data_IF_298000748778
#
_entry.id   IF_298000748778
#
_cell.length_a   1.000
_cell.length_b   1.000
_cell.length_c   1.000
_cell.angle_alpha   90.00
_cell.angle_beta   90.00
_cell.angle_gamma   90.00
#
_symmetry.space_group_name_H-M   'P 1'
#
loop_
_entity.id
_entity.type
_entity.pdbx_description
1 polymer ?
#
# COMPACT_ATOMS: atom_id res chain seq x y z
N UNK A 1 22.69 6.17 14.94
CA UNK A 1 22.08 5.76 15.72
C UNK A 1 21.09 4.91 15.58
N UNK A 2 20.45 3.49 15.42
CA UNK A 2 19.15 3.33 14.88
C UNK A 2 18.09 3.72 16.17
N UNK A 3 17.67 4.42 15.87
CA UNK A 3 16.28 5.33 16.81
C UNK A 3 15.51 3.63 17.33
N UNK A 4 15.80 3.57 18.75
CA UNK A 4 15.03 2.65 19.31
C UNK A 4 13.69 2.88 19.54
N UNK A 5 13.16 4.15 19.40
CA UNK A 5 12.01 4.56 19.01
C UNK A 5 11.09 4.87 17.88
N UNK A 6 10.26 3.38 17.64
CA UNK A 6 9.60 3.98 16.35
C UNK A 6 8.45 5.16 16.49
N UNK A 7 9.01 6.01 14.83
CA UNK A 7 8.25 7.10 14.62
C UNK A 7 6.92 7.44 14.50
N UNK A 8 5.91 5.95 15.01
CA UNK A 8 4.76 6.41 15.18
C UNK A 8 4.06 5.17 16.54
N UNK A 9 3.07 5.57 16.78
CA UNK A 9 2.64 4.80 17.78
C UNK A 9 1.71 3.39 17.35
N UNK A 10 1.64 2.09 17.71
CA UNK A 10 0.98 1.36 17.26
C UNK A 10 -0.81 1.30 17.69
N UNK A 11 -1.61 1.38 16.90
CA UNK A 11 -2.97 2.11 17.30
C UNK A 11 -3.36 1.57 18.57
N UNK A 12 -4.04 1.67 19.54
CA UNK A 12 -4.85 1.47 20.70
C UNK A 12 -5.54 -0.16 20.58
N UNK A 13 -6.23 -0.02 19.51
CA UNK A 13 -6.84 -1.03 18.90
C UNK A 13 -6.12 -2.42 19.11
N UNK A 14 -4.81 -2.00 18.27
CA UNK A 14 -4.13 -3.42 17.66
C UNK A 14 -3.69 -3.81 18.87
N UNK A 15 -2.78 -3.22 20.16
CA UNK A 15 -2.93 -3.53 21.83
C UNK A 15 -3.88 -4.17 21.65
N UNK A 16 -4.81 -3.59 21.82
CA UNK A 16 -6.34 -4.15 23.02
C UNK A 16 -6.84 -5.40 21.95
N UNK A 17 -6.43 -5.62 20.51
CA UNK A 17 -6.99 -7.25 20.28
C UNK A 17 -5.92 -7.96 20.54
N UNK A 18 -4.46 -7.83 20.52
CA UNK A 18 -3.11 -8.38 20.67
C UNK A 18 -3.55 -9.62 22.26
N UNK A 19 -3.78 -8.44 22.58
CA UNK A 19 -4.11 -8.49 24.85
C UNK A 19 -5.45 -9.59 24.64
N UNK A 20 -6.18 -9.37 24.20
CA UNK A 20 -7.59 -10.00 23.85
C UNK A 20 -7.49 -11.81 23.49
N UNK A 21 -6.70 -11.86 22.45
CA UNK A 21 -5.74 -12.94 21.65
C UNK A 21 -5.43 -13.79 22.50
N UNK A 22 -4.46 -13.09 22.81
CA UNK A 22 -3.38 -14.44 24.09
C UNK A 22 -4.36 -14.36 25.43
N UNK A 23 -4.80 -13.63 26.28
CA UNK A 23 -5.80 -13.99 26.99
C UNK A 23 -6.80 -15.12 26.92
N UNK A 24 -7.58 -15.11 25.62
CA UNK A 24 -8.54 -16.22 25.01
C UNK A 24 -7.61 -17.18 24.81
N UNK A 25 -6.42 -17.51 24.12
CA UNK A 25 -5.60 -18.61 23.93
C UNK A 25 -5.19 -19.21 25.23
N UNK A 26 -4.83 -18.43 26.16
CA UNK A 26 -4.60 -18.97 27.32
C UNK A 26 -5.46 -19.84 28.02
N UNK A 27 -6.55 -19.04 28.23
CA UNK A 27 -7.89 -19.67 28.82
C UNK A 27 -7.77 -21.22 27.84
N UNK A 28 -8.32 -21.23 26.92
CA UNK A 28 -8.77 -21.91 25.71
C UNK A 28 -8.17 -23.44 26.98
N UNK A 29 -6.63 -22.79 26.44
CA UNK A 29 -5.74 -24.28 26.18
C UNK A 29 -5.80 -24.69 28.12
N UNK A 30 -5.87 -23.69 29.15
CA UNK A 30 -6.06 -24.16 30.17
C UNK A 30 -7.59 -25.24 30.61
N UNK A 31 -8.50 -24.90 29.88
CA UNK A 31 -9.61 -24.97 29.66
C UNK A 31 -9.97 -26.90 29.17
N UNK A 32 -9.17 -27.02 27.88
CA UNK A 32 -9.40 -28.25 27.12
C UNK A 32 -8.48 -28.76 27.41
N UNK A 33 -6.86 -28.20 27.88
CA UNK A 33 -5.90 -29.24 27.90
C UNK A 33 -5.45 -29.30 29.28
N UNK A 34 -6.09 -28.90 30.18
CA UNK A 34 -6.01 -28.83 32.02
C UNK A 34 -4.39 -28.60 31.95
N UNK A 35 -3.70 -27.74 31.06
CA UNK A 35 -2.19 -27.14 31.40
C UNK A 35 -2.45 -25.76 32.35
N UNK A 36 -1.74 -26.01 33.41
CA UNK A 36 -1.30 -24.89 34.07
C UNK A 36 -0.68 -23.55 33.74
N UNK A 37 0.12 -23.73 32.63
CA UNK A 37 1.07 -22.52 32.00
C UNK A 37 1.31 -22.88 30.78
N UNK A 38 -0.14 -22.39 30.06
CA UNK A 38 0.14 -22.36 28.49
C UNK A 38 0.65 -21.12 27.69
N UNK A 39 2.24 -21.42 28.04
CA UNK A 39 2.68 -20.10 27.59
C UNK A 39 3.08 -20.19 26.13
N UNK A 40 2.99 -20.97 25.22
CA UNK A 40 3.19 -21.02 23.74
C UNK A 40 1.78 -20.64 22.84
N UNK A 41 1.15 -21.10 23.31
CA UNK A 41 -0.88 -20.78 22.88
C UNK A 41 -0.31 -18.75 23.35
N UNK A 42 -0.05 -18.32 24.55
CA UNK A 42 0.05 -16.93 24.44
C UNK A 42 0.86 -16.30 23.60
N UNK A 43 2.23 -16.72 23.28
CA UNK A 43 3.11 -15.95 22.42
C UNK A 43 2.36 -16.04 20.91
N UNK A 44 2.17 -17.23 20.27
CA UNK A 44 1.37 -17.81 19.24
C UNK A 44 0.86 -16.75 18.43
N UNK A 45 -0.29 -16.14 19.79
CA UNK A 45 -1.67 -15.02 19.50
C UNK A 45 -1.06 -13.68 19.23
N UNK A 46 -0.05 -13.59 20.23
CA UNK A 46 0.92 -12.33 20.73
C UNK A 46 1.65 -12.17 19.29
N UNK A 47 2.06 -13.28 18.45
CA UNK A 47 2.95 -13.02 17.08
C UNK A 47 1.75 -13.22 15.63
N UNK A 48 0.72 -13.85 16.16
CA UNK A 48 -0.16 -13.91 14.65
C UNK A 48 -1.10 -12.92 14.68
N UNK A 49 -1.23 -12.16 15.77
CA UNK A 49 -2.16 -10.97 15.21
C UNK A 49 -0.98 -9.99 15.12
N UNK A 50 -1.59 -9.73 13.70
CA UNK A 50 -0.97 -8.53 12.81
C UNK A 50 -2.60 -7.63 12.50
N UNK A 51 -1.65 -6.36 11.89
CA UNK A 51 -2.56 -5.47 11.01
C UNK A 51 -3.60 -5.95 9.94
N UNK A 52 -3.43 -6.98 9.34
CA UNK A 52 -4.42 -7.49 7.87
C UNK A 52 -4.40 -9.15 8.20
N UNK A 53 -5.72 -9.15 8.33
CA UNK A 53 -5.89 -11.09 8.48
C UNK A 53 -5.15 -11.68 7.27
N UNK A 54 -4.73 -11.24 6.28
CA UNK A 54 -3.83 -12.28 5.58
C UNK A 54 -2.32 -12.15 5.63
N UNK A 55 -2.12 -11.08 6.87
CA UNK A 55 -0.17 -11.06 7.03
C UNK A 55 -0.63 -11.87 8.72
N UNK A 56 -1.60 -11.64 9.35
CA UNK A 56 -2.38 -12.72 10.58
C UNK A 56 -1.96 -14.67 9.95
N UNK A 57 -3.11 -14.65 8.95
CA UNK A 57 -2.56 -16.28 8.54
C UNK A 57 -1.14 -16.82 7.80
N UNK A 58 -0.61 -15.88 7.03
CA UNK A 58 0.75 -15.88 6.91
C UNK A 58 1.80 -16.04 7.86
N UNK A 59 1.52 -15.71 9.13
CA UNK A 59 2.51 -15.08 10.42
C UNK A 59 2.21 -16.39 11.21
N UNK A 60 0.60 -16.99 11.20
CA UNK A 60 0.23 -18.21 11.49
C UNK A 60 0.96 -19.37 11.18
N UNK A 61 0.76 -19.63 9.54
CA UNK A 61 1.47 -20.92 9.08
C UNK A 61 2.94 -20.65 9.52
N UNK A 62 3.80 -19.57 9.26
CA UNK A 62 4.68 -19.65 9.59
C UNK A 62 5.39 -20.34 10.93
N UNK A 63 4.96 -19.85 12.17
CA UNK A 63 5.34 -20.15 13.45
C UNK A 63 4.84 -21.53 13.33
N UNK A 64 3.49 -22.05 12.89
CA UNK A 64 3.00 -23.24 13.51
C UNK A 64 3.82 -24.34 12.41
N UNK A 65 4.35 -24.10 10.87
CA UNK A 65 5.61 -25.09 10.43
C UNK A 65 6.99 -24.81 11.22
N UNK A 66 7.27 -24.01 12.01
CA UNK A 66 8.54 -23.45 12.44
C UNK A 66 8.49 -24.52 13.55
N UNK A 67 7.03 -24.52 14.23
CA UNK A 67 7.45 -25.23 16.10
C UNK A 67 7.10 -26.83 15.38
N UNK A 68 6.61 -27.17 14.07
CA UNK A 68 6.24 -28.39 13.71
C UNK A 68 7.29 -29.27 13.29
N UNK A 69 8.38 -28.13 12.24
CA UNK A 69 9.58 -29.22 11.64
C UNK A 69 10.72 -29.03 12.70
N UNK A 70 10.59 -27.82 13.73
CA UNK A 70 11.62 -28.08 14.80
C UNK A 70 11.48 -29.32 16.42
N UNK A 71 10.62 -29.50 15.95
CA UNK A 71 9.72 -30.31 16.68
C UNK A 71 10.25 -32.22 16.27
N UNK A 72 10.07 -32.38 15.11
CA UNK A 72 10.01 -33.20 14.51
C UNK A 72 11.97 -33.81 14.29
N UNK A 73 12.81 -32.40 13.87
CA UNK A 73 14.29 -32.40 13.75
C UNK A 73 15.02 -32.42 15.14
N UNK A 74 14.13 -32.20 16.94
CA UNK A 74 14.84 -32.69 17.94
C UNK A 74 14.19 -34.30 17.94
N UNK A 75 13.13 -34.24 17.99
CA UNK A 75 13.10 -35.98 17.82
C UNK A 75 14.25 -36.66 17.05
N UNK A 76 14.04 -36.35 15.91
CA UNK A 76 14.77 -37.40 15.17
C UNK A 76 16.36 -37.28 15.64
N UNK A 77 16.73 -36.28 16.43
CA UNK A 77 18.18 -35.65 16.58
C UNK A 77 18.62 -36.70 18.07
N UNK A 78 17.13 -36.23 18.75
CA UNK A 78 17.35 -37.72 19.64
C UNK A 78 17.36 -38.81 19.96
N UNK A 79 16.37 -38.92 19.04
CA UNK A 79 16.55 -40.88 18.62
C UNK A 79 17.90 -41.06 17.91
N UNK A 80 18.52 -40.51 16.82
CA UNK A 80 20.06 -40.39 16.32
C UNK A 80 21.27 -40.26 17.04
N UNK A 81 21.65 -39.74 18.27
CA UNK A 81 22.55 -39.26 18.52
C UNK A 81 22.31 -38.73 20.40
N UNK A 82 21.22 -39.08 20.61
CA UNK A 82 21.06 -39.10 22.09
C UNK A 82 20.93 -38.01 23.21
N UNK A 83 21.08 -37.79 24.14
CA UNK A 83 21.32 -36.60 24.93
C UNK A 83 22.38 -35.69 24.67
N UNK A 84 23.59 -35.80 24.40
CA UNK A 84 24.56 -35.19 24.42
C UNK A 84 24.58 -33.36 24.43
N UNK A 85 25.37 -32.86 24.71
CA UNK A 85 24.85 -31.30 24.88
C UNK A 85 25.18 -30.45 23.50
N UNK A 86 26.33 -31.58 22.62
CA UNK A 86 27.10 -30.91 21.62
C UNK A 86 25.83 -30.82 20.39
N UNK A 87 25.05 -32.13 20.54
CA UNK A 87 23.45 -32.18 19.36
C UNK A 87 23.01 -31.00 19.37
N UNK A 88 22.60 -30.28 20.52
CA UNK A 88 22.04 -29.06 20.52
C UNK A 88 22.76 -27.62 19.62
N UNK A 89 23.76 -27.89 19.29
CA UNK A 89 24.60 -27.11 18.40
C UNK A 89 24.23 -27.33 17.30
N UNK A 90 24.71 -28.78 17.11
CA UNK A 90 24.85 -29.44 15.63
C UNK A 90 23.15 -28.91 14.86
N UNK A 91 22.49 -29.02 15.95
CA UNK A 91 20.56 -29.47 15.43
C UNK A 91 20.17 -27.54 15.21
N UNK A 92 20.65 -26.77 15.59
CA UNK A 92 20.66 -25.42 14.92
C UNK A 92 21.64 -25.01 13.98
N UNK A 93 22.72 -25.56 13.66
CA UNK A 93 23.53 -25.69 11.65
C UNK A 93 22.27 -25.81 11.42
N UNK A 94 21.84 -27.75 11.41
CA UNK A 94 21.26 -28.31 10.59
C UNK A 94 19.88 -27.89 10.66
N UNK A 95 18.83 -27.41 11.18
CA UNK A 95 18.13 -26.37 11.10
C UNK A 95 18.24 -25.73 10.33
N UNK A 96 19.05 -24.55 10.57
CA UNK A 96 19.19 -23.40 9.37
C UNK A 96 19.23 -23.80 8.29
N UNK A 97 20.28 -24.62 7.94
CA UNK A 97 20.77 -25.32 6.89
C UNK A 97 19.74 -26.03 5.96
N UNK A 98 18.47 -26.94 6.50
CA UNK A 98 17.21 -27.01 6.39
C UNK A 98 16.10 -25.82 5.85
N UNK A 99 16.01 -25.12 6.49
CA UNK A 99 15.13 -23.83 6.32
C UNK A 99 15.80 -23.02 5.15
N UNK A 100 17.03 -23.18 5.22
CA UNK A 100 17.75 -22.26 3.74
C UNK A 100 17.69 -22.99 2.86
N UNK A 101 17.45 -24.40 2.77
CA UNK A 101 17.88 -25.31 1.45
C UNK A 101 16.19 -25.16 0.90
N UNK A 102 14.97 -25.52 1.62
CA UNK A 102 13.75 -25.42 1.34
C UNK A 102 13.06 -24.27 1.47
N UNK A 103 13.99 -23.19 1.23
CA UNK A 103 13.37 -21.75 1.04
C UNK A 103 12.56 -20.97 2.08
N UNK A 104 12.52 -21.42 2.83
CA UNK A 104 11.52 -21.03 4.44
C UNK A 104 11.43 -19.71 4.61
N UNK A 105 10.16 -19.51 4.97
CA UNK A 105 9.98 -17.55 5.33
C UNK A 105 10.89 -16.79 6.37
N UNK A 106 11.52 -15.66 6.78
CA UNK A 106 12.45 -15.90 8.21
C UNK A 106 12.00 -15.94 8.87
N UNK A 107 10.65 -15.80 9.30
CA UNK A 107 9.87 -16.16 10.65
C UNK A 107 9.67 -18.03 10.81
N UNK A 108 9.82 -19.05 10.11
CA UNK A 108 10.04 -20.13 9.81
C UNK A 108 11.07 -20.95 10.12
N UNK A 109 12.20 -20.12 9.21
CA UNK A 109 13.48 -20.16 9.49
C UNK A 109 14.17 -19.71 10.93
N UNK A 110 13.75 -19.17 11.78
CA UNK A 110 14.13 -18.82 13.32
C UNK A 110 13.54 -19.46 13.95
N UNK A 111 12.19 -20.22 13.58
CA UNK A 111 11.55 -20.55 14.71
C UNK A 111 12.10 -22.38 14.80
N UNK A 112 12.29 -23.23 13.56
CA UNK A 112 12.92 -24.16 13.32
C UNK A 112 13.78 -24.47 15.09
N UNK A 113 14.76 -23.41 14.59
CA UNK A 113 15.80 -24.09 15.99
C UNK A 113 15.59 -23.67 17.25
N UNK A 114 15.13 -22.88 16.95
CA UNK A 114 13.96 -22.10 18.71
C UNK A 114 13.51 -23.34 19.12
N UNK A 115 12.76 -24.31 18.15
CA UNK A 115 11.65 -25.14 19.07
C UNK A 115 12.34 -26.10 19.38
N UNK A 116 13.36 -26.64 18.19
CA UNK A 116 14.18 -27.97 18.53
C UNK A 116 14.97 -27.41 19.81
N UNK A 117 15.47 -26.53 19.97
CA UNK A 117 16.73 -26.26 20.82
C UNK A 117 15.90 -26.61 22.69
N UNK A 118 14.20 -25.81 22.16
CA UNK A 118 13.39 -26.19 23.63
C UNK A 118 12.77 -27.52 23.68
N UNK A 119 12.48 -28.09 22.30
CA UNK A 119 12.21 -29.64 22.78
C UNK A 119 13.08 -30.40 23.49
N UNK A 120 14.94 -30.32 23.09
CA UNK A 120 15.51 -30.93 23.22
C UNK A 120 15.84 -30.64 25.01
N UNK A 121 16.21 -29.48 25.23
CA UNK A 121 16.55 -29.26 26.65
C UNK A 121 15.57 -29.26 27.90
N UNK A 122 13.95 -29.50 27.51
CA UNK A 122 13.30 -29.30 28.40
C UNK A 122 12.40 -31.07 27.76
N UNK A 123 12.24 -31.09 27.05
CA UNK A 123 11.65 -32.62 26.46
C UNK A 123 12.11 -33.68 27.18
N UNK A 124 13.36 -33.77 27.76
CA UNK A 124 13.84 -34.72 28.30
C UNK A 124 13.18 -35.28 30.05
N UNK A 125 12.80 -33.79 30.28
CA UNK A 125 12.32 -33.96 31.73
C UNK A 125 10.97 -33.69 32.05
N UNK A 126 10.11 -33.17 30.90
CA UNK A 126 8.78 -32.90 30.75
C UNK A 126 7.85 -34.30 29.42
N UNK A 127 7.48 -35.16 30.29
CA UNK A 127 7.20 -36.01 29.29
C UNK A 127 5.74 -35.48 28.38
N UNK A 128 5.64 -35.35 26.61
CA UNK A 128 4.66 -34.88 26.17
C UNK A 128 4.66 -33.42 25.72
N UNK A 129 5.63 -32.79 26.48
CA UNK A 129 6.37 -31.00 26.10
C UNK A 129 6.21 -30.97 24.73
N UNK A 130 6.90 -32.23 23.69
CA UNK A 130 6.81 -32.10 22.03
C UNK A 130 5.56 -31.76 21.55
N UNK A 131 4.37 -32.75 22.30
CA UNK A 131 2.87 -32.49 21.66
C UNK A 131 2.42 -31.17 22.10
N UNK A 132 2.54 -31.21 23.29
CA UNK A 132 1.71 -29.87 23.81
C UNK A 132 2.31 -28.53 23.03
N UNK A 133 3.80 -28.35 23.00
CA UNK A 133 3.80 -26.98 21.99
C UNK A 133 3.79 -26.97 21.04
N UNK A 134 3.21 -28.00 19.88
CA UNK A 134 2.48 -28.45 18.71
C UNK A 134 1.14 -27.55 19.03
N UNK A 135 0.65 -28.57 20.17
CA UNK A 135 -0.89 -28.00 20.37
C UNK A 135 -0.82 -26.94 20.23
N UNK A 136 -0.54 -26.29 21.71
CA UNK A 136 -0.51 -24.80 22.27
C UNK A 136 -0.17 -23.58 20.96
N UNK A 137 0.48 -23.91 20.11
CA UNK A 137 0.74 -22.91 19.54
C UNK A 137 -0.24 -22.81 18.04
N UNK A 138 -0.52 -24.03 17.40
CA UNK A 138 -1.98 -24.60 16.82
C UNK A 138 -3.15 -23.17 17.10
N UNK A 139 -3.44 -23.74 18.74
CA UNK A 139 -4.47 -23.24 19.31
C UNK A 139 -3.94 -21.75 19.20
N UNK A 140 -3.25 -20.78 19.97
CA UNK A 140 -3.08 -19.45 19.57
C UNK A 140 -3.04 -19.37 18.36
N UNK A 141 -2.23 -19.71 17.50
CA UNK A 141 -2.09 -19.09 16.31
C UNK A 141 -4.23 -19.13 15.44
N UNK A 142 -4.25 -20.10 15.94
CA UNK A 142 -6.22 -20.00 15.58
C UNK A 142 -6.54 -18.89 16.58
N UNK A 143 -6.31 -18.64 17.33
CA UNK A 143 -7.07 -17.77 18.18
C UNK A 143 -6.40 -16.60 17.71
N UNK A 144 -5.30 -16.22 17.59
CA UNK A 144 -5.49 -15.03 17.09
C UNK A 144 -5.58 -14.72 15.77
N UNK A 145 -5.63 -15.73 14.85
CA UNK A 145 -6.31 -15.42 13.69
C UNK A 145 -7.81 -15.11 13.52
N UNK A 146 -8.54 -16.09 14.64
CA UNK A 146 -10.03 -15.55 14.52
C UNK A 146 -10.11 -14.48 15.45
N UNK A 147 -9.48 -13.97 16.38
CA UNK A 147 -9.81 -12.22 16.84
C UNK A 147 -9.20 -11.20 16.15
N UNK A 148 -8.12 -11.79 15.13
CA UNK A 148 -7.69 -10.32 14.14
C UNK A 148 -8.81 -10.56 13.02
N UNK A 149 -9.69 -11.36 12.63
CA UNK A 149 -10.75 -11.72 12.07
C UNK A 149 -12.03 -10.99 12.75
N UNK A 150 -12.14 -11.18 13.73
CA UNK A 150 -13.90 -10.94 14.20
C UNK A 150 -13.52 -9.24 14.80
N UNK A 151 -12.59 -8.99 15.64
CA UNK A 151 -12.37 -7.42 15.86
C UNK A 151 -11.52 -6.80 15.14
N UNK A 152 -12.63 -6.09 14.61
CA UNK A 152 -12.59 -4.63 13.25
C UNK A 152 -11.17 -4.78 12.88
N UNK A 153 -11.17 -5.81 11.69
CA UNK A 153 -10.05 -5.50 10.82
C UNK A 153 -9.63 -4.47 9.71
N UNK A 154 -8.27 -4.27 10.36
CA UNK A 154 -7.86 -2.33 9.68
C UNK A 154 -8.42 -2.00 8.49
N UNK A 155 -9.43 -1.18 8.07
CA UNK A 155 -9.48 -1.33 6.49
C UNK A 155 -8.28 0.25 6.40
N UNK A 156 -7.46 -0.16 4.95
CA UNK A 156 -6.62 1.00 5.48
C UNK A 156 -6.80 1.93 4.00
N UNK A 157 -8.26 1.81 3.73
CA UNK A 157 -9.16 2.64 2.48
C UNK A 157 -9.14 3.93 2.49
N UNK A 158 -8.96 4.50 4.29
CA UNK A 158 -8.94 6.42 3.93
C UNK A 158 -7.32 6.56 3.75
N UNK A 159 -6.38 6.12 4.49
CA UNK A 159 -5.05 6.83 3.89
C UNK A 159 -4.82 6.48 2.14
N UNK A 160 -5.13 5.53 1.38
CA UNK A 160 -5.07 5.10 0.42
C UNK A 160 -5.98 6.35 -0.28
N UNK A 161 -6.96 6.51 -0.01
CA UNK A 161 -7.94 7.32 -0.87
C UNK A 161 -7.24 8.69 -0.62
N UNK A 162 -6.85 8.87 0.66
CA UNK A 162 -6.28 10.61 0.04
C UNK A 162 -4.99 10.33 -0.05
N UNK A 163 -4.60 9.49 -0.46
CA UNK A 163 -3.08 9.16 -1.51
C UNK A 163 -3.25 9.40 -2.89
N UNK A 164 -4.16 9.08 -3.40
CA UNK A 164 -4.97 9.25 -4.33
C UNK A 164 -5.19 10.70 -4.91
N UNK A 165 -6.48 10.95 -4.04
CA UNK A 165 -7.09 12.51 -3.94
C UNK A 165 -5.44 13.57 -3.62
N UNK A 166 -4.47 13.45 -2.95
CA UNK A 166 -3.59 14.27 -2.96
C UNK A 166 -2.45 14.52 -4.19
N UNK A 167 -2.48 13.14 -4.96
CA UNK A 167 -1.96 12.94 -6.06
C UNK A 167 -2.78 14.20 -7.37
N UNK A 168 -4.04 13.71 -7.01
CA UNK A 168 -4.88 14.66 -8.22
C UNK A 168 -4.69 15.90 -8.02
N UNK A 169 -4.85 16.58 -6.82
CA UNK A 169 -4.83 17.95 -6.08
C UNK A 169 -3.33 18.11 -7.04
N UNK A 170 -2.20 17.79 -6.48
CA UNK A 170 -1.20 18.37 -7.02
C UNK A 170 -0.97 18.05 -8.29
N UNK A 171 -1.22 17.41 -9.50
CA UNK A 171 -1.17 17.34 -10.78
C UNK A 171 -2.41 18.35 -11.43
N UNK A 172 -3.76 18.73 -10.56
CA UNK A 172 -4.09 19.94 -10.70
C UNK A 172 -3.40 21.19 -10.74
N UNK A 173 -3.00 21.56 -9.11
CA UNK A 173 -1.90 22.19 -8.90
C UNK A 173 -0.52 22.75 -10.04
N UNK A 174 -0.07 21.56 -10.70
CA UNK A 174 0.56 21.62 -11.69
C UNK A 174 -0.08 22.46 -12.78
N UNK A 175 -0.70 21.94 -13.36
CA UNK A 175 -1.55 22.46 -14.88
C UNK A 175 -2.42 24.02 -14.62
N UNK A 176 -2.62 24.14 -13.04
CA UNK A 176 -3.21 26.05 -12.88
C UNK A 176 -1.65 26.38 -12.77
N UNK A 177 -0.64 25.87 -12.47
CA UNK A 177 0.78 26.98 -12.24
C UNK A 177 1.26 27.11 -13.99
N UNK A 178 1.26 25.84 -14.90
CA UNK A 178 1.31 26.12 -16.05
C UNK A 178 0.09 27.10 -16.81
N UNK A 179 -1.29 27.00 -16.91
CA UNK A 179 -1.72 28.25 -17.10
C UNK A 179 -1.87 29.53 -16.37
N UNK A 180 -0.78 29.77 -15.41
CA UNK A 180 -0.91 30.96 -14.88
C UNK A 180 0.71 31.42 -15.80
N UNK A 181 1.40 30.19 -15.82
CA UNK A 181 3.21 30.64 -16.76
C UNK A 181 2.43 31.35 -18.26
N UNK A 182 1.42 31.17 -18.76
CA UNK A 182 0.99 31.99 -20.12
C UNK A 182 0.26 32.47 -20.17
N UNK A 183 -0.54 32.94 -18.78
CA UNK A 183 -1.03 33.97 -18.86
C UNK A 183 -0.17 35.49 -18.86
N UNK A 184 1.04 35.17 -17.73
CA UNK A 184 1.45 36.05 -17.06
C UNK A 184 3.36 36.13 -17.35
N UNK A 185 4.33 36.81 -17.57
CA UNK A 185 5.33 36.50 -17.63
C UNK A 185 6.26 35.89 -16.35
N UNK A 186 7.06 34.80 -16.87
CA UNK A 186 7.47 34.01 -15.42
C UNK A 186 9.22 34.57 -15.42
N UNK A 187 9.78 34.70 -14.23
CA UNK A 187 10.98 34.32 -14.15
C UNK A 187 11.32 33.09 -14.67
N UNK A 188 13.40 33.02 -14.51
CA UNK A 188 13.33 31.83 -14.45
C UNK A 188 13.57 30.87 -13.50
N UNK A 189 13.60 30.99 -12.22
CA UNK A 189 13.29 30.60 -11.20
C UNK A 189 12.12 30.21 -11.27
N UNK A 190 11.15 30.67 -11.29
CA UNK A 190 9.53 30.05 -10.94
C UNK A 190 9.19 29.01 -12.60
N UNK A 191 10.15 29.09 -13.49
CA UNK A 191 9.92 28.05 -14.32
C UNK A 191 10.67 26.87 -13.84
N UNK A 192 11.88 26.94 -12.97
CA UNK A 192 12.63 25.95 -12.41
C UNK A 192 11.98 25.28 -11.08
N UNK A 193 10.89 26.18 -10.53
CA UNK A 193 10.21 25.41 -9.61
C UNK A 193 9.21 24.72 -9.79
N UNK A 194 8.46 25.06 -10.88
CA UNK A 194 7.17 24.57 -11.83
C UNK A 194 7.82 23.09 -12.44
N UNK A 195 9.35 23.25 -12.85
CA UNK A 195 9.31 22.05 -13.17
C UNK A 195 9.93 21.14 -11.64
N UNK A 196 10.80 21.59 -11.43
CA UNK A 196 10.86 20.68 -10.03
C UNK A 196 9.50 20.01 -9.55
N UNK A 197 8.43 20.77 -9.16
CA UNK A 197 7.42 20.54 -8.42
C UNK A 197 6.56 19.55 -9.25
N UNK A 198 6.96 19.72 -11.02
CA UNK A 198 6.18 18.37 -12.00
C UNK A 198 7.16 17.17 -11.74
N UNK A 199 8.55 16.92 -11.32
CA UNK A 199 9.54 16.31 -11.11
C UNK A 199 9.38 15.08 -9.92
N UNK A 200 8.50 15.96 -9.13
CA UNK A 200 7.87 15.14 -7.55
C UNK A 200 7.11 13.97 -8.32
N UNK A 201 6.13 14.55 -9.03
CA UNK A 201 4.54 13.66 -9.08
C UNK A 201 5.05 11.89 -9.82
N UNK A 202 5.95 11.75 -9.91
CA UNK A 202 6.03 10.32 -10.36
C UNK A 202 6.34 9.45 -8.78
N UNK A 203 7.15 10.11 -7.65
CA UNK A 203 7.36 9.43 -6.92
C UNK A 203 6.33 9.69 -5.86
N UNK A 204 5.19 10.96 -5.61
CA UNK A 204 3.84 11.02 -5.17
C UNK A 204 3.03 9.54 -6.02
N UNK A 205 2.95 9.19 -7.15
CA UNK A 205 2.28 8.17 -8.34
C UNK A 205 2.53 6.87 -7.04
N UNK A 206 3.79 6.64 -7.01
CA UNK A 206 4.93 5.36 -6.94
C UNK A 206 4.19 5.30 -5.26
N UNK A 207 3.93 6.06 -4.52
CA UNK A 207 3.28 6.55 -2.99
C UNK A 207 1.99 6.05 -2.99
N UNK A 208 0.92 6.55 -4.12
CA UNK A 208 -0.36 6.37 -3.76
C UNK A 208 -0.35 5.11 -4.08
N UNK A 209 0.15 4.20 -5.36
CA UNK A 209 0.43 2.84 -5.63
C UNK A 209 0.42 1.80 -4.24
N UNK A 210 1.50 1.99 -3.80
CA UNK A 210 1.69 1.27 -2.45
C UNK A 210 0.57 1.58 -1.41
N UNK A 211 0.27 2.47 -1.22
CA UNK A 211 -1.11 2.80 -0.34
C UNK A 211 -2.48 1.92 -0.86
N UNK A 212 -2.66 1.62 -2.54
CA UNK A 212 -3.34 0.85 -2.77
C UNK A 212 -3.26 -0.61 -2.69
N UNK A 213 -2.11 -0.55 -2.67
CA UNK A 213 -1.78 -2.23 -2.64
C UNK A 213 -1.88 -2.98 -1.35
N UNK A 214 -1.48 -1.90 -0.21
CA UNK A 214 -1.55 -2.02 1.42
C UNK A 214 -3.21 -2.11 1.46
N UNK A 215 -3.87 -1.49 0.93
CA UNK A 215 -5.44 -1.08 0.81
C UNK A 215 -5.77 -2.66 0.82
N UNK A 216 -5.86 -2.87 -0.83
CA UNK A 216 -5.80 -4.28 -1.21
C UNK A 216 -5.96 -5.01 -0.02
N UNK A 217 -4.18 -5.62 0.38
CA UNK A 217 -3.81 -6.95 1.12
C UNK A 217 -4.67 -6.61 2.82
N UNK A 218 -5.42 -5.54 3.01
CA UNK A 218 -5.69 -5.41 4.09
C UNK A 218 -7.60 -5.56 4.20
N UNK A 219 -8.00 -5.83 2.41
CA UNK A 219 -8.94 -6.43 2.59
C UNK A 219 -8.69 -7.72 1.91
N UNK A 220 -8.25 -8.52 1.98
CA UNK A 220 -7.34 -10.03 1.13
C UNK A 220 -8.22 -10.55 2.88
N UNK A 221 -9.25 -11.41 2.32
CA UNK A 221 -9.50 -12.24 3.23
C UNK A 221 -10.60 -11.60 4.82
N UNK A 222 -11.07 -10.62 4.08
CA UNK A 222 -11.76 -9.43 5.09
C UNK A 222 -13.36 -9.86 4.96
N UNK A 223 -14.14 -10.01 5.72
CA UNK A 223 -15.37 -10.08 5.60
C UNK A 223 -16.50 -9.17 4.86
N UNK A 224 -15.36 -8.13 4.82
CA UNK A 224 -16.18 -7.04 4.41
C UNK A 224 -15.61 -6.65 3.16
N UNK A 225 -14.69 -7.25 2.56
CA UNK A 225 -14.62 -6.58 1.50
C UNK A 225 -15.23 -6.34 -0.02
N UNK A 226 -16.76 -7.10 0.14
CA UNK A 226 -17.77 -7.71 -0.84
C UNK A 226 -18.14 -5.39 -0.74
N UNK A 227 -18.20 -5.36 0.41
CA UNK A 227 -18.35 -3.70 0.61
C UNK A 227 -17.94 -2.63 0.12
N UNK A 228 -16.36 -2.66 0.18
CA UNK A 228 -15.69 -1.45 0.00
C UNK A 228 -14.94 -1.62 -1.26
N UNK A 229 -15.46 -3.37 -2.42
CA UNK A 229 -14.65 -3.65 -3.76
C UNK A 229 -14.87 -2.22 -4.86
N UNK A 230 -16.05 -1.90 -4.74
CA UNK A 230 -16.60 -0.81 -5.37
C UNK A 230 -15.18 0.71 -5.14
N UNK A 231 -15.35 1.03 -3.98
CA UNK A 231 -14.11 2.00 -3.89
C UNK A 231 -12.50 2.12 -4.15
N UNK A 232 -12.62 0.75 -3.70
CA UNK A 232 -11.05 0.35 -4.21
C UNK A 232 -11.06 0.31 -5.82
N UNK A 233 -11.55 0.03 -6.66
CA UNK A 233 -12.05 -0.05 -7.94
C UNK A 233 -11.64 1.44 -8.56
N UNK A 234 -12.56 1.92 -8.10
CA UNK A 234 -12.73 3.80 -8.06
C UNK A 234 -11.17 4.15 -8.07
N UNK A 235 -10.70 4.03 -7.23
CA UNK A 235 -9.84 5.03 -6.61
C UNK A 235 -8.33 4.40 -7.38
N UNK A 236 -8.47 3.31 -8.02
CA UNK A 236 -7.76 2.50 -8.24
C UNK A 236 -7.83 2.61 -9.99
N UNK A 237 -9.17 3.03 -10.88
CA UNK A 237 -9.15 3.78 -12.32
C UNK A 237 -8.68 5.18 -12.03
N UNK A 238 -8.84 5.66 -11.07
CA UNK A 238 -8.50 7.09 -11.07
C UNK A 238 -7.05 7.04 -10.46
N UNK A 239 -6.17 6.21 -10.26
CA UNK A 239 -4.78 6.40 -10.25
C UNK A 239 -4.06 5.57 -11.28
N UNK A 240 -4.44 5.12 -12.40
CA UNK A 240 -4.16 4.87 -13.77
C UNK A 240 -4.18 6.07 -14.60
N UNK A 241 -5.00 6.64 -14.60
CA UNK A 241 -5.69 7.69 -15.31
C UNK A 241 -4.90 8.60 -14.64
N UNK A 242 -4.35 9.00 -13.54
CA UNK A 242 -3.16 10.15 -12.98
C UNK A 242 -1.91 9.52 -13.45
N UNK A 243 -1.43 8.11 -13.40
CA UNK A 243 -0.08 7.62 -13.85
C UNK A 243 -0.24 8.03 -15.03
N UNK A 244 -1.10 8.07 -15.92
CA UNK A 244 -0.83 8.93 -17.93
C UNK A 244 -0.76 10.41 -17.37
N UNK A 245 -1.52 10.89 -16.36
CA UNK A 245 -1.28 12.77 -16.36
C UNK A 245 0.24 12.86 -15.97
N UNK A 246 0.69 12.24 -14.99
CA UNK A 246 2.13 12.51 -14.56
C UNK A 246 2.95 12.39 -15.23
N UNK A 247 2.82 11.78 -16.28
CA UNK A 247 3.75 11.65 -17.57
C UNK A 247 3.55 12.81 -18.74
N UNK A 248 2.88 12.93 -18.32
CA UNK A 248 2.14 14.09 -19.76
C UNK A 248 2.41 15.61 -19.11
N UNK A 249 2.24 15.88 -17.51
CA UNK A 249 2.71 17.13 -17.54
C UNK A 249 4.30 17.19 -16.42
N UNK A 250 4.55 16.33 -16.58
CA UNK A 250 5.96 16.56 -16.70
C UNK A 250 6.89 16.26 -17.87
N UNK A 251 6.14 15.99 -18.84
CA UNK A 251 6.54 16.33 -20.24
C UNK A 251 6.39 17.83 -20.47
N UNK A 252 5.31 18.73 -19.86
CA UNK A 252 4.73 19.65 -20.81
C UNK A 252 5.12 20.86 -19.96
N UNK A 253 5.99 20.33 -18.45
CA UNK A 253 6.35 21.34 -17.42
C UNK A 253 8.12 20.87 -17.95
N UNK A 254 8.79 20.07 -18.73
CA UNK A 254 10.08 20.14 -19.49
C UNK A 254 9.80 21.33 -20.74
N UNK A 255 8.58 20.79 -21.44
CA UNK A 255 8.65 21.65 -22.88
C UNK A 255 8.46 23.56 -22.70
N UNK A 256 7.80 23.50 -21.30
CA UNK A 256 7.73 25.49 -20.80
C UNK A 256 8.99 25.64 -20.59
N UNK A 257 9.91 24.92 -19.63
CA UNK A 257 10.96 25.54 -18.87
C UNK A 257 11.61 25.67 -20.15
N UNK A 258 11.95 24.50 -21.18
CA UNK A 258 13.20 24.55 -21.83
C UNK A 258 12.95 25.70 -23.23
N UNK A 259 11.89 26.00 -23.59
CA UNK A 259 11.35 26.59 -24.65
C UNK A 259 10.11 27.89 -24.29
N UNK A 260 10.80 28.48 -23.43
CA UNK A 260 9.88 29.30 -22.64
C UNK A 260 10.62 30.75 -23.33
N UNK A 261 9.06 31.47 -23.89
CA UNK A 261 9.51 32.83 -24.30
C UNK A 261 8.23 33.78 -23.76
N UNK A 262 8.78 35.35 -22.89
CA UNK A 262 7.95 35.41 -22.35
C UNK A 262 6.90 36.68 -23.44
N UNK A 263 7.25 36.85 -24.63
CA UNK A 263 6.13 37.30 -25.78
C UNK A 263 4.87 36.11 -25.67
N UNK A 264 4.68 34.84 -25.48
CA UNK A 264 3.77 33.89 -25.33
C UNK A 264 2.87 34.79 -24.87
N UNK A 265 2.73 35.66 -23.65
CA UNK A 265 1.08 36.55 -23.13
C UNK A 265 0.25 36.96 -24.39
N UNK A 266 1.21 37.17 -25.31
CA UNK A 266 0.41 38.32 -26.09
C UNK A 266 -0.24 37.38 -27.27
N UNK A 267 -0.14 36.02 -27.42
CA UNK A 267 -0.92 35.10 -27.93
C UNK A 267 -2.47 35.24 -27.52
N UNK A 268 -3.08 35.45 -27.99
CA UNK A 268 -4.92 34.94 -28.07
C UNK A 268 -4.87 33.46 -28.39
N UNK A 269 -4.09 32.85 -28.49
CA UNK A 269 -4.03 31.07 -28.90
C UNK A 269 -3.57 30.44 -27.88
N UNK A 270 -2.29 31.07 -27.05
CA UNK A 270 -2.05 30.66 -25.90
C UNK A 270 -3.06 30.98 -25.13
N UNK A 271 -3.46 31.98 -24.53
CA UNK A 271 -4.22 31.76 -23.67
C UNK A 271 -5.89 31.14 -23.58
N UNK A 272 -5.89 30.78 -25.10
CA UNK A 272 -7.40 29.80 -24.63
C UNK A 272 -6.66 28.32 -24.24
N UNK A 273 -5.19 27.85 -24.54
CA UNK A 273 -4.67 26.60 -24.14
C UNK A 273 -4.91 27.04 -22.54
N UNK A 274 -3.98 28.35 -22.04
CA UNK A 274 -4.41 28.47 -20.09
C UNK A 274 -5.64 28.53 -19.82
N UNK A 275 -6.63 28.26 -20.52
CA UNK A 275 -8.29 28.38 -20.02
C UNK A 275 -8.64 26.85 -19.72
N UNK A 276 -8.21 26.13 -21.26
CA UNK A 276 -8.28 24.77 -20.79
C UNK A 276 -7.49 23.66 -19.89
N UNK A 277 -6.42 24.52 -19.70
CA UNK A 277 -5.10 23.76 -18.13
C UNK A 277 -6.17 23.89 -17.47
N UNK A 278 -7.03 25.04 -17.01
CA UNK A 278 -6.75 25.39 -15.58
C UNK A 278 -8.97 24.90 -15.97
N UNK A 279 -9.40 24.53 -16.92
CA UNK A 279 -10.57 23.76 -16.52
C UNK A 279 -10.29 21.98 -16.43
N UNK A 280 -8.86 21.22 -17.34
CA UNK A 280 -8.58 20.05 -17.50
C UNK A 280 -8.33 20.17 -15.43
N UNK A 281 -7.54 21.35 -15.00
CA UNK A 281 -7.31 21.22 -13.48
C UNK A 281 -8.59 20.93 -12.32
N UNK A 282 -9.72 21.69 -12.82
CA UNK A 282 -10.81 21.91 -12.15
C UNK A 282 -11.34 20.16 -12.52
N UNK A 283 -11.60 20.05 -13.12
CA UNK A 283 -12.30 18.40 -13.93
C UNK A 283 -11.54 17.27 -12.94
N UNK A 284 -10.16 17.35 -13.23
CA UNK A 284 -9.55 16.48 -12.38
C UNK A 284 -9.78 16.67 -10.87
N UNK A 285 -10.02 18.42 -10.18
CA UNK A 285 -9.98 18.29 -8.74
C UNK A 285 -11.68 17.51 -8.57
N UNK A 286 -12.59 17.63 -9.41
CA UNK A 286 -13.90 17.29 -9.27
C UNK A 286 -13.91 15.67 -9.32
N UNK A 287 -13.32 14.65 -9.91
CA UNK A 287 -13.06 13.75 -10.46
C UNK A 287 -12.58 12.97 -9.34
N UNK A 288 -11.61 13.46 -8.29
CA UNK A 288 -11.06 12.89 -7.63
C UNK A 288 -11.97 12.66 -5.80
N UNK A 289 -12.61 13.99 -6.12
CA UNK A 289 -13.65 14.08 -5.07
C UNK A 289 -15.23 13.60 -5.08
N UNK A 290 -15.85 12.94 -6.49
CA UNK A 290 -16.72 12.41 -6.82
C UNK A 290 -16.81 10.84 -6.58
N UNK A 291 -16.04 10.67 -5.53
CA UNK A 291 -16.41 9.23 -5.14
C UNK A 291 -17.98 8.78 -4.31
N UNK A 292 -18.41 7.78 -4.44
CA UNK A 292 -20.20 7.68 -4.41
C UNK A 292 -20.69 7.87 -3.47
N UNK A 293 -20.51 8.73 -2.55
CA UNK A 293 -21.02 9.53 -1.39
C UNK A 293 -21.92 11.05 -1.11
N UNK A 294 -22.28 11.59 -2.01
CA UNK A 294 -23.09 12.82 -1.97
C UNK A 294 -23.77 12.66 -3.53
N UNK A 295 -25.21 12.58 -2.70
CA UNK A 295 -26.36 13.14 -3.78
C UNK A 295 -25.79 13.48 -4.87
N UNK A 296 -26.52 13.28 -5.96
CA UNK A 296 -26.11 14.41 -7.74
C UNK A 296 -27.04 15.84 -7.44
N UNK A 297 -25.18 16.45 -7.27
CA UNK A 297 -26.33 17.67 -7.58
C UNK A 297 -26.80 18.02 -8.51
N UNK A 298 -27.74 19.34 -8.74
CA UNK A 298 -28.86 19.48 -9.54
C UNK A 298 -28.06 19.89 -10.56
N UNK A 299 -28.15 19.42 -11.90
CA UNK A 299 -27.69 19.11 -13.29
C UNK A 299 -28.01 20.43 -13.83
N UNK A 300 -26.79 21.56 -13.91
CA UNK A 300 -27.06 23.09 -13.88
C UNK A 300 -27.04 23.03 -15.44
N UNK A 301 -28.33 23.38 -15.93
CA UNK A 301 -28.92 23.72 -17.42
C UNK A 301 -28.02 24.03 -18.45
N UNK A 302 -26.77 24.26 -18.31
CA UNK A 302 -25.49 24.82 -19.47
C UNK A 302 -25.16 23.58 -20.70
N UNK A 303 -25.63 23.91 -21.25
CA UNK A 303 -25.28 22.72 -22.43
C UNK A 303 -24.21 22.53 -22.67
N UNK A 304 -24.10 21.14 -22.67
CA UNK A 304 -22.64 20.62 -23.06
C UNK A 304 -22.16 21.48 -24.36
N UNK A 305 -21.34 22.51 -24.53
CA UNK A 305 -21.05 22.93 -25.72
C UNK A 305 -19.61 22.54 -26.40
N UNK A 306 -20.02 21.08 -26.39
CA UNK A 306 -18.94 19.90 -27.32
C UNK A 306 -18.93 20.08 -28.63
N UNK A 307 -19.48 20.61 -29.02
CA UNK A 307 -19.66 20.76 -30.55
C UNK A 307 -19.52 22.15 -31.02
N UNK A 308 -18.51 23.21 -30.73
CA UNK A 308 -17.53 24.38 -31.19
C UNK A 308 -16.27 23.86 -31.78
N UNK A 309 -15.82 23.46 -33.15
CA UNK A 309 -14.75 23.10 -33.28
C UNK A 309 -13.79 23.82 -32.82
N UNK A 310 -12.95 23.46 -32.48
CA UNK A 310 -11.32 24.11 -32.13
C UNK A 310 -10.95 24.62 -33.26
N UNK A 311 -11.25 26.47 -33.92
CA UNK A 311 -10.54 26.49 -35.24
C UNK A 311 -9.49 27.33 -34.41
N UNK A 312 -8.54 26.00 -35.35
CA UNK A 312 -6.80 26.36 -35.05
C UNK A 312 -6.48 27.39 -36.16
N UNK A 313 -6.12 28.48 -35.74
CA UNK A 313 -5.63 29.67 -36.33
C UNK A 313 -3.88 29.29 -36.08
N UNK A 314 -3.40 29.19 -37.44
CA UNK A 314 -2.30 29.01 -37.51
C UNK A 314 -0.92 29.72 -36.34
N UNK A 315 -0.58 28.74 -35.74
CA UNK A 315 0.65 29.25 -34.57
C UNK A 315 1.17 30.18 -35.12
N UNK A 316 1.88 31.01 -34.03
CA UNK A 316 2.86 31.85 -34.85
C UNK A 316 4.21 31.27 -35.16
N UNK A 317 5.01 31.49 -36.02
CA UNK A 317 5.99 30.70 -36.60
C UNK A 317 7.26 30.71 -35.56
N UNK A 318 7.72 31.55 -34.76
CA UNK A 318 8.66 31.89 -33.45
C UNK A 318 8.35 30.55 -32.38
N UNK A 319 7.04 30.26 -32.19
CA UNK A 319 7.00 29.50 -30.89
C UNK A 319 5.85 28.37 -31.29
N UNK A 320 5.98 27.54 -32.86
CA UNK A 320 5.06 26.48 -32.81
C UNK A 320 5.45 25.38 -32.75
N UNK A 321 6.94 25.23 -32.05
CA UNK A 321 7.35 23.82 -31.15
C UNK A 321 6.71 23.53 -30.23
N UNK A 322 6.65 25.20 -29.18
CA UNK A 322 5.80 24.84 -27.75
C UNK A 322 4.85 24.58 -27.61
N UNK A 323 3.94 25.69 -28.74
CA UNK A 323 2.16 25.31 -28.68
C UNK A 323 1.54 24.30 -29.49
N UNK A 324 2.51 23.65 -30.81
CA UNK A 324 2.27 22.52 -31.44
C UNK A 324 2.15 21.24 -29.81
N UNK A 325 3.66 21.24 -29.21
CA UNK A 325 3.66 20.28 -27.77
C UNK A 325 2.42 20.34 -26.75
N UNK A 326 1.99 21.95 -26.82
CA UNK A 326 1.35 21.88 -25.16
C UNK A 326 -0.60 21.62 -26.26
N UNK A 327 -0.58 22.07 -27.16
CA UNK A 327 -1.98 21.52 -28.12
C UNK A 327 -2.48 20.33 -28.12
N UNK A 328 -1.09 19.75 -28.24
CA UNK A 328 -1.05 18.01 -28.22
C UNK A 328 -1.16 16.89 -26.69
N UNK A 329 -0.48 17.66 -25.99
CA UNK A 329 -0.12 17.58 -24.67
C UNK A 329 -1.66 17.26 -23.87
N UNK A 330 -2.71 18.71 -24.20
CA UNK A 330 -3.55 19.13 -23.96
C UNK A 330 -4.61 17.63 -24.44
N UNK A 331 -4.85 17.98 -25.82
CA UNK A 331 -5.43 16.97 -26.34
C UNK A 331 -6.10 15.72 -25.54
N UNK A 332 -4.50 15.28 -25.54
CA UNK A 332 -4.22 14.00 -25.13
C UNK A 332 -4.78 13.87 -23.38
N UNK A 333 -4.58 14.98 -22.52
CA UNK A 333 -5.03 15.26 -21.46
C UNK A 333 -6.83 14.95 -21.34
N UNK A 334 -7.66 15.98 -21.94
CA UNK A 334 -8.41 16.01 -22.06
C UNK A 334 -9.08 14.21 -22.76
N UNK A 335 -8.79 13.73 -23.24
CA UNK A 335 -9.10 12.05 -23.93
C UNK A 335 -9.06 11.13 -22.68
N UNK A 336 -8.24 11.32 -22.31
CA UNK A 336 -7.49 10.59 -20.81
C UNK A 336 -8.58 11.26 -19.76
N UNK A 337 -9.18 12.48 -19.60
CA UNK A 337 -10.02 12.72 -18.33
C UNK A 337 -11.78 12.39 -19.10
N UNK A 338 -11.80 12.20 -20.30
CA UNK A 338 -13.06 12.10 -20.59
C UNK A 338 -13.75 10.95 -21.05
N UNK A 339 -12.67 9.98 -21.21
CA UNK A 339 -12.78 8.35 -21.73
C UNK A 339 -12.84 8.66 -23.26
N UNK A 340 -11.96 7.60 -23.81
CA UNK A 340 -12.26 7.27 -24.87
C UNK A 340 -13.57 6.93 -25.80
N UNK A 341 -14.77 7.08 -25.15
CA UNK A 341 -16.30 6.84 -25.64
C UNK A 341 -17.12 8.20 -25.91
N UNK A 342 -16.38 9.33 -25.84
CA UNK A 342 -17.44 10.33 -26.34
C UNK A 342 -16.81 11.40 -27.89
N UNK A 343 -16.32 10.38 -28.27
CA UNK A 343 -16.21 10.80 -29.80
C UNK A 343 -17.27 10.58 -31.00
#
# INVERSE_FOLDING_TARGET
>A
MASLRASSRSPLLQVLKTSVAAIIAWLLCVVTLGQPLPIFAAIAALLVVQPSVNQSLAKGIERSVGVIFGVVMAYAAGILFGNSSWIVLGIIVVSLLVAWALRLSPGSANQIPISAMLVIAIGANTPGYAIDRVIETVIGASVGLAVNAVIVPPVLLTPAHDSVVRLADKVADTLSSFASALRTPQTGAQLHAMLAAARELPGRSHSATDALVRADESLMLNPRRRRYRERLEHDRDLLETLGSLVTRVTGMARALHDNYDPRLVDDSFVASIAGELDRAAHDLRLLAYDAPTVEPAPITAELPALTAPLTIAPPDPDNWILVGSLLEDLRRVREVIIGEDAA
#
